data_IF_774119986682
#
_entry.id   IF_774119986682
#
_cell.length_a   1.000
_cell.length_b   1.000
_cell.length_c   1.000
_cell.angle_alpha   90.00
_cell.angle_beta   90.00
_cell.angle_gamma   90.00
#
_symmetry.space_group_name_H-M   'P 1'
#
loop_
_entity.id
_entity.type
_entity.pdbx_description
1 polymer ?
#
# COMPACT_ATOMS: atom_id res chain seq x y z
N UNK A 1 12.76 -10.98 -34.79
CA UNK A 1 12.25 -11.21 -33.24
C UNK A 1 11.06 -10.09 -33.40
N UNK A 2 9.94 -9.73 -33.74
CA UNK A 2 9.37 -8.89 -33.17
C UNK A 2 8.88 -8.83 -31.40
N UNK A 3 9.58 -7.69 -30.98
CA UNK A 3 9.24 -7.65 -29.33
C UNK A 3 8.09 -6.86 -29.43
N UNK A 4 6.70 -7.66 -29.61
CA UNK A 4 6.08 -6.81 -28.84
C UNK A 4 5.75 -6.62 -27.69
N UNK A 5 5.54 -5.19 -27.12
CA UNK A 5 5.81 -4.80 -25.75
C UNK A 5 4.13 -4.25 -25.33
N UNK A 6 3.96 -4.12 -23.53
CA UNK A 6 2.53 -4.79 -23.42
C UNK A 6 1.74 -4.12 -22.79
N UNK A 7 0.49 -3.59 -23.00
CA UNK A 7 -0.78 -2.75 -22.28
C UNK A 7 -1.85 -3.21 -22.56
N UNK A 8 -3.11 -3.28 -21.91
CA UNK A 8 -4.21 -2.81 -21.70
C UNK A 8 -5.66 -4.17 -21.51
N UNK A 9 -6.29 -4.14 -20.14
CA UNK A 9 -7.48 -4.44 -19.92
C UNK A 9 -7.44 -4.10 -18.25
N UNK A 10 -7.68 -2.93 -17.74
CA UNK A 10 -8.50 -2.83 -16.50
C UNK A 10 -9.66 -3.24 -16.73
N UNK A 11 -9.61 -4.81 -15.72
CA UNK A 11 -11.17 -5.41 -15.74
C UNK A 11 -11.44 -5.43 -16.98
N UNK A 12 -11.38 -7.36 -17.16
CA UNK A 12 -12.74 -8.07 -17.41
C UNK A 12 -12.60 -9.02 -16.13
N UNK A 13 -13.72 -8.86 -15.74
CA UNK A 13 -14.13 -10.04 -14.50
C UNK A 13 -14.70 -11.00 -15.79
N UNK A 14 -13.50 -11.87 -15.84
CA UNK A 14 -14.02 -13.67 -16.56
C UNK A 14 -13.60 -14.30 -15.74
N UNK A 15 -14.48 -15.35 -15.55
CA UNK A 15 -14.10 -16.74 -14.47
C UNK A 15 -12.67 -17.36 -14.33
N UNK A 16 -12.08 -17.04 -13.86
CA UNK A 16 -10.39 -17.59 -13.91
C UNK A 16 -9.79 -16.79 -12.40
N UNK A 17 -8.69 -16.99 -12.37
CA UNK A 17 -7.58 -16.48 -11.79
C UNK A 17 -7.34 -14.85 -12.19
N UNK A 18 -7.93 -13.67 -11.89
CA UNK A 18 -7.55 -12.37 -11.93
C UNK A 18 -6.07 -11.89 -12.65
N UNK A 19 -5.20 -12.91 -13.11
CA UNK A 19 -4.32 -12.64 -13.65
C UNK A 19 -4.45 -11.34 -14.45
N UNK A 20 -3.18 -10.34 -14.98
CA UNK A 20 -3.78 -9.17 -15.71
C UNK A 20 -3.15 -9.82 -17.01
N UNK A 21 -4.19 -9.24 -17.69
CA UNK A 21 -4.12 -9.97 -19.11
C UNK A 21 -3.04 -9.17 -19.77
N UNK A 22 -2.15 -9.65 -20.42
CA UNK A 22 -0.85 -8.98 -20.97
C UNK A 22 -1.02 -8.59 -22.77
N UNK A 23 -2.12 -7.46 -23.27
CA UNK A 23 -2.67 -6.82 -24.34
C UNK A 23 -1.08 -5.79 -24.49
N UNK A 24 -0.80 -5.37 -26.49
CA UNK A 24 0.46 -4.46 -26.35
C UNK A 24 0.25 -3.15 -25.97
N UNK A 25 1.42 -2.28 -25.61
CA UNK A 25 1.29 -1.27 -25.24
C UNK A 25 0.63 0.30 -26.20
N UNK A 26 -0.50 0.53 -26.19
CA UNK A 26 -0.52 1.62 -26.82
C UNK A 26 -0.28 3.17 -27.29
N UNK A 27 1.08 3.23 -26.71
CA UNK A 27 1.86 4.10 -26.43
C UNK A 27 2.43 4.97 -27.60
N UNK A 28 3.07 5.40 -28.00
CA UNK A 28 3.70 6.41 -28.59
C UNK A 28 4.90 6.13 -28.98
N UNK A 29 5.45 5.56 -30.21
CA UNK A 29 6.24 4.84 -30.23
C UNK A 29 7.36 5.98 -31.36
N UNK A 30 8.67 5.96 -31.35
CA UNK A 30 9.42 6.61 -32.42
C UNK A 30 10.98 5.59 -32.44
N UNK A 31 11.70 5.63 -33.49
CA UNK A 31 12.95 5.20 -33.66
C UNK A 31 13.71 6.51 -33.89
N UNK A 32 14.54 6.68 -33.00
CA UNK A 32 15.72 7.72 -33.42
C UNK A 32 17.00 7.14 -34.14
N UNK A 33 17.57 8.46 -34.77
CA UNK A 33 18.83 8.13 -35.40
C UNK A 33 19.83 7.18 -34.84
N UNK A 34 19.48 6.38 -33.80
CA UNK A 34 20.60 5.92 -33.47
C UNK A 34 19.92 4.25 -33.70
N UNK A 35 19.00 4.04 -34.09
CA UNK A 35 17.87 2.87 -34.29
C UNK A 35 17.71 1.92 -33.21
N UNK A 36 17.51 3.31 -31.88
CA UNK A 36 16.38 3.02 -30.73
C UNK A 36 15.29 3.07 -30.91
N UNK A 37 14.31 2.23 -30.30
CA UNK A 37 12.82 2.14 -30.52
C UNK A 37 12.62 3.34 -28.86
N UNK A 38 11.95 3.82 -28.86
CA UNK A 38 11.58 4.43 -27.37
C UNK A 38 10.03 4.35 -28.08
N UNK A 39 9.55 3.83 -26.50
CA UNK A 39 8.22 3.46 -26.35
C UNK A 39 7.75 4.31 -24.96
N UNK A 40 6.93 5.19 -25.03
CA UNK A 40 6.05 5.73 -24.45
C UNK A 40 5.06 5.35 -23.63
N UNK A 41 4.87 5.66 -22.27
CA UNK A 41 3.97 5.69 -21.00
C UNK A 41 3.03 6.30 -20.50
N UNK A 42 2.15 6.47 -20.70
CA UNK A 42 1.22 7.75 -19.99
C UNK A 42 1.16 7.26 -18.37
N UNK A 43 1.24 8.20 -17.86
CA UNK A 43 1.09 8.23 -16.18
C UNK A 43 -0.45 7.39 -15.92
N UNK A 44 -1.04 6.83 -15.47
CA UNK A 44 -1.86 6.61 -14.95
C UNK A 44 -2.17 6.67 -13.48
N UNK A 45 -3.47 7.21 -12.95
CA UNK A 45 -4.10 6.41 -11.22
C UNK A 45 -4.77 5.27 -11.43
N UNK A 46 -4.61 4.92 -10.13
CA UNK A 46 -5.54 3.86 -9.79
C UNK A 46 -6.98 4.31 -9.87
N UNK A 47 -7.88 2.84 -10.89
CA UNK A 47 -8.87 3.91 -10.86
C UNK A 47 -10.07 4.08 -9.30
N UNK A 48 -10.77 4.61 -9.70
CA UNK A 48 -11.85 4.79 -8.05
C UNK A 48 -13.01 5.48 -8.56
N UNK A 49 -14.14 4.82 -8.68
CA UNK A 49 -15.38 5.17 -8.87
C UNK A 49 -15.56 6.88 -7.90
N UNK A 50 -15.69 6.46 -6.69
CA UNK A 50 -16.16 7.34 -5.31
C UNK A 50 -15.00 8.62 -5.55
N UNK A 51 -14.30 8.55 -5.97
CA UNK A 51 -13.18 9.85 -5.82
C UNK A 51 -12.72 10.55 -7.40
N UNK A 52 -13.41 12.03 -7.22
CA UNK A 52 -12.73 12.62 -8.26
C UNK A 52 -11.47 13.88 -7.80
N UNK A 53 -10.49 13.89 -8.31
CA UNK A 53 -9.69 14.81 -8.32
C UNK A 53 -9.81 16.25 -8.89
N UNK A 54 -10.36 17.23 -7.63
CA UNK A 54 -10.32 18.37 -7.97
C UNK A 54 -9.30 18.83 -9.17
N UNK A 55 -9.81 19.49 -10.34
CA UNK A 55 -8.54 20.69 -11.19
C UNK A 55 -8.31 21.79 -10.49
N UNK A 56 -8.48 22.29 -9.63
CA UNK A 56 -8.37 23.52 -9.15
C UNK A 56 -7.83 22.96 -8.10
N UNK A 57 -7.00 24.08 -7.34
CA UNK A 57 -5.96 24.21 -5.99
C UNK A 57 -6.88 24.33 -4.64
N UNK A 58 -7.91 25.13 -5.09
CA UNK A 58 -8.61 25.52 -4.07
C UNK A 58 -9.79 23.96 -3.56
N UNK A 59 -10.15 23.85 -4.10
CA UNK A 59 -11.01 22.27 -4.10
C UNK A 59 -10.20 21.37 -3.37
N UNK A 60 -9.05 20.91 -4.01
CA UNK A 60 -7.98 20.11 -3.76
C UNK A 60 -7.83 20.16 -2.13
N UNK A 61 -7.83 21.54 -1.86
CA UNK A 61 -7.33 22.24 -0.53
C UNK A 61 -8.20 21.68 0.40
N UNK A 62 -9.18 22.19 0.12
CA UNK A 62 -10.63 21.26 1.19
C UNK A 62 -10.96 20.23 1.38
N UNK A 63 -11.07 19.27 0.11
CA UNK A 63 -11.03 18.17 -0.11
C UNK A 63 -9.76 17.17 1.18
N UNK A 64 -8.39 17.90 0.49
CA UNK A 64 -7.55 17.33 1.86
C UNK A 64 -7.82 17.58 3.01
N UNK A 65 -8.39 18.42 3.68
CA UNK A 65 -9.03 18.71 4.84
C UNK A 65 -10.09 18.03 5.13
N UNK A 66 -10.92 17.65 4.39
CA UNK A 66 -11.80 16.66 4.84
C UNK A 66 -11.63 15.25 4.48
N UNK A 67 -10.64 14.84 4.86
CA UNK A 67 -10.11 13.87 5.00
C UNK A 67 -10.08 13.00 3.61
N UNK A 68 -10.51 13.83 2.38
CA UNK A 68 -10.90 12.90 1.05
C UNK A 68 -9.61 13.11 0.36
N UNK A 69 -9.10 11.96 -0.01
CA UNK A 69 -7.89 11.70 -1.04
C UNK A 69 -8.16 10.48 -2.05
N UNK A 70 -7.20 10.25 -3.04
CA UNK A 70 -7.17 9.27 -3.69
C UNK A 70 -7.40 8.00 -2.74
N UNK A 71 -8.37 7.20 -3.41
CA UNK A 71 -8.48 5.47 -2.55
C UNK A 71 -7.27 4.52 -3.20
N UNK A 72 -7.22 3.59 -2.28
CA UNK A 72 -6.03 2.75 -2.18
C UNK A 72 -6.74 1.37 -2.40
N UNK A 73 -6.17 0.81 -3.94
CA UNK A 73 -7.26 -0.46 -3.90
C UNK A 73 -6.60 -1.53 -3.15
N UNK A 74 -7.78 -1.80 -2.45
CA UNK A 74 -7.96 -3.01 -1.59
C UNK A 74 -8.75 -3.79 -1.86
N UNK A 75 -8.49 -5.20 -1.16
CA UNK A 75 -8.77 -6.83 -1.80
C UNK A 75 -9.65 -7.00 -0.32
N UNK A 76 -10.32 -5.98 0.47
CA UNK A 76 -11.34 -6.80 1.14
C UNK A 76 -11.77 -5.34 1.82
N UNK A 77 -12.70 -5.57 2.93
CA UNK A 77 -13.87 -4.64 3.35
C UNK A 77 -13.60 -4.02 4.77
N UNK A 78 -12.36 -4.91 5.61
CA UNK A 78 -12.14 -4.67 6.88
C UNK A 78 -11.39 -3.55 7.48
N UNK A 79 -11.28 -2.52 7.57
CA UNK A 79 -10.23 -1.73 8.24
C UNK A 79 -9.24 -2.17 8.02
N UNK A 80 -7.93 -1.98 7.53
CA UNK A 80 -6.63 -2.82 8.62
C UNK A 80 -6.14 -2.42 9.36
N UNK A 81 -6.79 -1.14 10.16
CA UNK A 81 -6.32 -0.87 11.80
C UNK A 81 -7.48 -2.05 12.97
N UNK A 82 -8.23 -2.42 12.19
CA UNK A 82 -9.04 -3.37 12.80
C UNK A 82 -8.65 -4.66 12.76
N UNK A 83 -8.07 -5.43 11.45
CA UNK A 83 -7.57 -6.47 11.62
C UNK A 83 -5.83 -6.92 12.30
N UNK A 84 -5.42 -5.47 12.12
CA UNK A 84 -4.09 -5.51 12.82
C UNK A 84 -4.07 -5.41 14.23
N UNK A 85 -5.05 -4.76 14.77
CA UNK A 85 -5.72 -5.14 16.46
C UNK A 85 -5.97 -7.07 16.36
N UNK A 86 -6.65 -7.79 15.69
CA UNK A 86 -6.87 -9.12 15.62
C UNK A 86 -5.57 -10.19 15.87
N UNK A 87 -4.71 -8.88 14.39
CA UNK A 87 -3.53 -9.92 14.50
C UNK A 87 -2.40 -9.41 16.05
N UNK A 88 -2.32 -8.68 16.57
CA UNK A 88 -1.76 -8.33 17.45
C UNK A 88 -2.10 -8.83 18.66
N UNK A 89 -3.47 -9.77 18.98
CA UNK A 89 -3.84 -10.71 20.10
C UNK A 89 -3.55 -11.77 19.85
N UNK A 90 -3.38 -12.24 18.95
CA UNK A 90 -2.02 -13.71 18.41
C UNK A 90 -0.98 -13.40 18.62
N UNK A 91 -0.30 -12.62 18.09
CA UNK A 91 1.05 -12.21 18.49
C UNK A 91 1.34 -12.07 19.93
N UNK A 92 0.64 -11.17 20.77
CA UNK A 92 0.29 -11.22 21.96
C UNK A 92 0.66 -12.40 23.22
N UNK A 93 -0.82 -13.04 22.45
CA UNK A 93 -0.76 -14.64 23.18
C UNK A 93 0.36 -15.49 22.64
N UNK A 94 1.30 -15.75 21.71
CA UNK A 94 2.15 -16.20 21.43
C UNK A 94 3.33 -16.36 22.44
N UNK A 95 3.52 -14.43 22.32
CA UNK A 95 4.61 -14.22 23.20
C UNK A 95 4.44 -14.24 25.07
N UNK A 96 2.74 -14.57 25.27
CA UNK A 96 2.78 -14.73 26.29
C UNK A 96 2.78 -16.64 27.24
N UNK A 97 2.82 -17.05 25.84
CA UNK A 97 3.14 -18.62 25.58
C UNK A 97 4.72 -18.90 25.85
N UNK A 98 5.53 -17.62 25.06
CA UNK A 98 7.35 -17.70 25.22
C UNK A 98 7.45 -17.58 26.47
N UNK A 99 7.12 -16.87 27.29
CA UNK A 99 7.19 -16.61 28.48
C UNK A 99 6.91 -17.54 29.78
N UNK A 100 6.19 -18.65 29.21
CA UNK A 100 5.40 -19.84 30.52
C UNK A 100 6.27 -20.84 30.33
N UNK A 101 7.52 -21.28 31.13
CA UNK A 101 8.35 -22.77 30.75
C UNK A 101 7.07 -24.02 30.87
N UNK A 102 6.09 -23.94 31.65
CA UNK A 102 5.19 -24.93 31.76
C UNK A 102 4.15 -24.97 31.29
N UNK A 103 4.03 -24.02 30.07
CA UNK A 103 2.88 -24.35 28.71
C UNK A 103 3.65 -24.95 27.67
N UNK A 104 2.69 -26.02 27.28
CA UNK A 104 3.03 -27.31 26.34
C UNK A 104 3.78 -26.59 25.19
N UNK A 105 3.13 -25.65 25.17
CA UNK A 105 4.03 -24.69 23.58
C UNK A 105 5.30 -23.59 23.64
N UNK A 106 5.88 -23.73 25.06
CA UNK A 106 6.60 -22.85 25.42
C UNK A 106 7.75 -22.53 24.62
N UNK A 107 8.51 -23.72 23.85
CA UNK A 107 9.53 -24.10 23.21
C UNK A 107 9.28 -23.30 21.30
N UNK A 108 8.18 -24.04 20.85
CA UNK A 108 7.59 -23.85 19.79
C UNK A 108 7.40 -22.60 19.97
N UNK A 109 6.98 -21.54 20.44
CA UNK A 109 6.82 -20.24 20.98
C UNK A 109 7.65 -18.92 20.91
N UNK A 110 8.75 -19.71 21.61
CA UNK A 110 10.29 -18.90 21.52
C UNK A 110 11.12 -19.51 19.73
N UNK A 111 11.21 -20.53 19.41
CA UNK A 111 11.27 -20.95 18.29
C UNK A 111 10.52 -19.63 16.94
N UNK A 112 9.11 -20.02 17.48
CA UNK A 112 8.46 -18.53 16.40
C UNK A 112 8.75 -17.33 16.26
N UNK A 113 9.57 -16.82 17.57
CA UNK A 113 9.69 -15.47 17.95
C UNK A 113 11.10 -15.35 17.58
N UNK A 114 11.89 -15.50 17.55
CA UNK A 114 13.55 -16.10 17.49
C UNK A 114 13.83 -15.12 16.64
N UNK A 115 12.91 -14.56 15.03
CA UNK A 115 13.20 -13.91 14.31
C UNK A 115 12.70 -12.23 14.74
N UNK A 116 12.04 -12.25 15.84
CA UNK A 116 11.02 -11.46 15.92
C UNK A 116 9.64 -11.39 16.32
N UNK A 117 8.50 -10.44 16.32
CA UNK A 117 7.33 -11.05 16.95
C UNK A 117 6.31 -10.40 15.26
N UNK A 118 7.35 -9.79 14.90
CA UNK A 118 6.63 -9.57 13.30
C UNK A 118 6.69 -10.38 12.33
N UNK A 119 7.85 -11.38 12.39
CA UNK A 119 8.10 -12.09 11.50
C UNK A 119 7.11 -13.31 11.77
N UNK A 120 5.99 -13.35 11.68
CA UNK A 120 5.04 -14.28 11.89
C UNK A 120 3.75 -14.30 11.44
N UNK A 121 4.08 -12.70 10.63
CA UNK A 121 2.79 -11.98 9.87
C UNK A 121 3.86 -11.87 8.79
N UNK A 122 2.62 -11.56 7.83
CA UNK A 122 3.11 -11.54 6.02
C UNK A 122 2.19 -10.61 5.84
N UNK A 123 2.74 -9.74 4.60
CA UNK A 123 1.64 -9.16 3.23
C UNK A 123 1.10 -8.08 4.46
N UNK A 124 -0.04 -7.37 3.85
CA UNK A 124 -0.55 -6.53 3.91
C UNK A 124 -0.41 -6.05 5.40
N UNK A 125 -0.84 -7.05 6.66
CA UNK A 125 -0.89 -6.72 7.84
C UNK A 125 0.63 -6.37 8.38
N UNK A 126 1.64 -6.69 7.61
CA UNK A 126 3.13 -6.53 8.28
C UNK A 126 3.32 -5.15 7.96
N UNK A 127 3.15 -5.04 6.83
CA UNK A 127 3.04 -3.57 6.13
C UNK A 127 2.71 -2.53 7.14
N UNK A 128 1.29 -3.03 7.83
CA UNK A 128 0.86 -2.06 8.72
C UNK A 128 1.42 -1.48 9.69
N UNK A 129 2.07 -3.50 10.56
CA UNK A 129 2.42 -3.43 11.93
C UNK A 129 3.88 -2.49 11.89
N UNK A 130 4.55 -2.73 10.94
CA UNK A 130 5.72 -2.52 10.83
C UNK A 130 5.98 -0.73 10.46
N UNK A 131 4.78 -0.53 10.07
CA UNK A 131 4.19 1.60 9.57
C UNK A 131 5.23 1.26 8.05
N UNK A 132 5.73 0.46 7.87
CA UNK A 132 6.59 1.00 6.17
C UNK A 132 5.57 2.43 5.12
N UNK A 133 4.84 2.59 5.75
CA UNK A 133 3.52 3.38 4.83
C UNK A 133 3.57 4.56 5.51
N UNK A 134 2.81 5.33 4.84
CA UNK A 134 2.01 6.86 5.29
C UNK A 134 1.02 6.32 6.40
N UNK A 135 0.48 7.08 7.67
CA UNK A 135 -0.80 6.80 8.07
C UNK A 135 -2.13 6.84 7.15
N UNK A 136 -1.94 7.95 5.94
CA UNK A 136 -3.20 8.18 5.53
C UNK A 136 -3.63 6.60 5.03
N UNK A 137 -2.58 5.86 4.12
CA UNK A 137 -2.33 4.32 4.03
C UNK A 137 -3.02 3.16 4.72
N UNK A 138 -2.68 3.30 5.64
CA UNK A 138 -2.86 2.71 7.14
C UNK A 138 -4.31 2.69 7.54
N UNK A 139 -5.07 3.86 7.17
CA UNK A 139 -6.45 4.34 7.56
C UNK A 139 -7.72 3.90 6.36
N UNK A 140 -7.00 3.79 5.01
CA UNK A 140 -7.84 3.50 3.58
C UNK A 140 -7.69 2.40 3.26
N UNK A 141 -6.53 1.41 3.04
CA UNK A 141 -6.30 -0.43 2.84
C UNK A 141 -7.19 -1.10 3.26
N UNK A 142 -7.91 -1.97 3.19
CA UNK A 142 -9.12 -2.64 3.93
C UNK A 142 -8.39 -4.17 3.40
N UNK A 143 -8.76 -5.26 3.72
CA UNK A 143 -8.16 -6.29 3.54
C UNK A 143 -8.89 -7.04 4.27
N UNK A 144 -9.78 -8.47 3.88
CA UNK A 144 -10.60 -9.77 4.55
C UNK A 144 -9.89 -10.60 5.33
N UNK A 145 -8.30 -10.40 5.03
CA UNK A 145 -7.43 -11.52 5.77
C UNK A 145 -5.94 -11.03 6.40
N UNK A 146 -5.83 -12.40 6.77
CA UNK A 146 -4.53 -12.30 7.98
C UNK A 146 -3.63 -13.49 6.84
N UNK A 147 -2.62 -13.12 6.26
CA UNK A 147 -1.75 -14.02 6.13
C UNK A 147 -1.10 -14.19 7.24
N UNK A 148 -0.23 -15.16 8.06
CA UNK A 148 0.42 -15.41 8.93
C UNK A 148 1.73 -16.81 8.47
N UNK A 149 3.18 -16.54 9.00
CA UNK A 149 4.13 -17.48 8.63
C UNK A 149 4.56 -17.87 9.53
N UNK A 150 4.28 -19.07 10.33
CA UNK A 150 3.95 -19.52 11.42
C UNK A 150 4.12 -21.50 11.33
N UNK A 151 5.62 -21.53 11.18
CA UNK A 151 5.78 -23.05 11.17
C UNK A 151 5.50 -24.16 12.37
N UNK A 152 5.31 -23.49 13.60
CA UNK A 152 4.44 -24.57 14.40
C UNK A 152 3.00 -24.36 14.18
N UNK A 153 2.26 -25.39 13.58
CA UNK A 153 0.75 -25.41 13.22
C UNK A 153 -0.03 -25.54 14.66
N UNK A 154 0.56 -26.34 15.52
CA UNK A 154 -0.07 -26.76 16.44
C UNK A 154 -0.09 -25.70 17.47
N UNK A 155 0.59 -24.69 17.82
CA UNK A 155 0.98 -23.54 18.45
C UNK A 155 0.11 -22.49 18.19
N UNK A 156 -0.07 -22.51 16.46
CA UNK A 156 -0.80 -21.31 15.93
C UNK A 156 -2.39 -21.33 16.01
N UNK A 157 -2.73 -23.00 15.65
CA UNK A 157 -4.04 -23.41 15.72
C UNK A 157 -4.81 -23.31 17.02
N UNK A 158 -3.75 -23.89 18.11
CA UNK A 158 -4.72 -22.95 19.33
C UNK A 158 -4.18 -21.74 19.92
N UNK A 159 -3.61 -20.95 19.51
CA UNK A 159 -3.56 -19.31 19.67
C UNK A 159 -4.95 -18.93 19.10
N UNK A 160 -5.18 -19.58 17.55
CA UNK A 160 -6.35 -18.99 16.96
C UNK A 160 -7.31 -19.03 17.94
N UNK A 161 -7.58 -20.70 18.51
CA UNK A 161 -9.05 -20.87 19.20
C UNK A 161 -8.76 -19.97 20.56
N UNK A 162 -7.97 -20.19 21.31
CA UNK A 162 -7.87 -18.92 22.31
C UNK A 162 -8.47 -17.44 22.27
N UNK A 163 -8.06 -17.23 21.08
CA UNK A 163 -7.99 -15.51 20.38
C UNK A 163 -9.75 -15.98 20.23
N UNK A 164 -10.61 -17.06 19.98
CA UNK A 164 -11.56 -16.80 19.45
C UNK A 164 -12.20 -17.19 18.08
N UNK A 165 -11.13 -17.68 17.28
CA UNK A 165 -11.00 -18.26 15.69
C UNK A 165 -11.98 -19.62 15.57
N UNK A 166 -12.61 -19.59 14.85
CA UNK A 166 -13.34 -20.84 14.12
C UNK A 166 -13.01 -21.55 12.98
N UNK A 167 -12.40 -22.73 13.19
CA UNK A 167 -12.10 -23.63 11.68
C UNK A 167 -13.63 -23.72 11.15
N UNK A 168 -13.82 -23.45 10.11
CA UNK A 168 -14.76 -23.39 8.83
C UNK A 168 -14.61 -24.95 8.59
N UNK A 169 -15.04 -25.82 8.44
CA UNK A 169 -15.55 -27.01 7.83
C UNK A 169 -15.88 -27.30 6.78
N UNK A 170 -16.29 -26.25 5.80
CA UNK A 170 -16.56 -26.55 4.64
C UNK A 170 -15.43 -25.89 3.73
N UNK A 171 -14.82 -24.38 4.04
CA UNK A 171 -14.19 -24.00 3.26
C UNK A 171 -12.44 -24.08 4.15
N UNK A 172 -12.55 -25.22 5.01
CA UNK A 172 -11.22 -25.62 6.08
C UNK A 172 -10.37 -24.03 6.75
N UNK A 173 -10.65 -23.35 6.41
CA UNK A 173 -10.10 -21.59 6.66
C UNK A 173 -10.50 -21.48 7.92
N UNK A 174 -9.92 -20.68 8.80
CA UNK A 174 -9.98 -19.92 9.97
C UNK A 174 -10.65 -18.77 10.21
N UNK A 175 -12.13 -18.54 10.75
CA UNK A 175 -12.95 -17.06 9.97
C UNK A 175 -13.33 -16.60 11.55
N UNK A 176 -12.93 -15.43 12.08
CA UNK A 176 -13.67 -14.21 12.91
C UNK A 176 -14.57 -13.19 12.71
N UNK A 177 -15.97 -13.17 13.47
CA UNK A 177 -17.13 -12.42 12.50
C UNK A 177 -16.31 -11.22 13.80
N UNK A 178 -15.96 -10.11 12.74
CA UNK A 178 -15.65 -8.76 13.42
C UNK A 178 -17.12 -7.88 13.48
N UNK A 179 -16.97 -7.05 14.10
CA UNK A 179 -18.16 -5.70 14.68
C UNK A 179 -17.25 -4.29 14.56
N UNK A 180 -17.46 -3.45 13.93
CA UNK A 180 -17.09 -1.82 13.96
C UNK A 180 -17.47 -0.72 13.17
N UNK A 181 -17.15 0.32 13.83
CA UNK A 181 -18.16 1.69 13.44
C UNK A 181 -17.85 2.29 12.59
N UNK A 182 -18.25 2.58 11.28
CA UNK A 182 -17.82 3.39 10.43
C UNK A 182 -18.85 4.73 10.63
N UNK A 183 -17.41 5.81 10.82
CA UNK A 183 -17.31 7.47 11.33
C UNK A 183 -18.18 7.81 10.33
N UNK A 184 -17.44 7.25 9.02
CA UNK A 184 -18.49 8.32 7.93
C UNK A 184 -20.04 7.78 7.81
N UNK A 185 -20.18 6.76 7.78
CA UNK A 185 -21.43 6.82 7.40
C UNK A 185 -21.93 6.18 8.69
N UNK A 186 -21.81 6.49 9.49
CA UNK A 186 -22.59 6.52 11.27
C UNK A 186 -23.05 5.15 11.39
N UNK A 187 -22.55 3.97 11.03
CA UNK A 187 -23.69 2.68 11.05
C UNK A 187 -23.01 1.73 11.69
N UNK A 188 -22.56 0.47 12.02
CA UNK A 188 -21.95 -0.56 12.31
C UNK A 188 -22.13 -1.67 11.57
N UNK A 189 -20.53 -1.84 10.97
CA UNK A 189 -20.38 -2.84 10.15
C UNK A 189 -19.75 -4.39 10.80
N UNK A 190 -20.59 -5.18 9.91
CA UNK A 190 -20.30 -6.50 10.28
C UNK A 190 -19.45 -7.11 9.21
N UNK A 191 -17.90 -7.74 9.39
CA UNK A 191 -17.74 -8.86 8.70
C UNK A 191 -17.02 -10.08 9.01
N UNK A 192 -16.53 -11.02 7.90
CA UNK A 192 -15.82 -12.19 8.52
C UNK A 192 -14.57 -12.03 8.26
N UNK A 193 -13.19 -11.85 9.25
CA UNK A 193 -12.19 -11.88 8.99
C UNK A 193 -11.18 -13.34 8.56
N UNK A 194 -10.60 -13.40 7.72
CA UNK A 194 -10.06 -14.61 7.46
C UNK A 194 -8.60 -14.68 7.84
N UNK A 195 -8.16 -16.55 8.63
CA UNK A 195 -6.86 -16.31 8.99
C UNK A 195 -6.06 -17.35 7.99
N UNK A 196 -5.03 -17.33 7.59
CA UNK A 196 -4.24 -18.06 6.71
C UNK A 196 -3.30 -18.35 7.20
N UNK A 197 -2.31 -19.43 6.84
CA UNK A 197 -1.18 -19.94 7.00
C UNK A 197 -0.21 -19.85 5.74
N UNK A 198 0.42 -18.96 5.58
CA UNK A 198 0.70 -18.39 4.12
C UNK A 198 2.16 -20.23 3.61
N UNK A 199 2.47 -20.49 4.80
CA UNK A 199 2.99 -22.02 4.86
C UNK A 199 2.21 -22.80 4.47
N UNK A 200 1.33 -23.28 4.00
CA UNK A 200 0.47 -24.12 3.77
C UNK A 200 0.67 -24.15 1.60
N UNK A 201 0.62 -22.60 1.51
CA UNK A 201 0.53 -22.09 -0.07
C UNK A 201 2.22 -22.07 -0.42
N UNK A 202 2.66 -21.83 0.51
CA UNK A 202 4.23 -22.45 0.31
C UNK A 202 4.48 -23.41 -0.65
N UNK A 203 4.03 -24.97 0.10
CA UNK A 203 4.69 -26.03 0.04
C UNK A 203 3.26 -26.52 -1.22
N UNK A 204 2.51 -25.90 -1.53
CA UNK A 204 1.39 -25.83 -2.90
C UNK A 204 1.89 -25.71 -4.28
N UNK A 205 2.71 -27.05 -4.79
CA UNK A 205 3.37 -26.52 -6.08
C UNK A 205 2.32 -26.08 -7.41
N UNK A 206 1.38 -26.34 -7.44
CA UNK A 206 0.27 -26.08 -8.20
C UNK A 206 -0.17 -24.82 -8.39
N UNK A 207 0.17 -23.60 -7.56
CA UNK A 207 -0.29 -22.33 -7.74
C UNK A 207 0.32 -21.32 -8.22
N UNK A 208 1.82 -21.68 -8.51
CA UNK A 208 2.94 -20.63 -9.26
C UNK A 208 3.35 -19.83 -7.88
N UNK A 209 2.60 -19.47 -6.48
CA UNK A 209 2.99 -18.87 -5.36
C UNK A 209 4.03 -19.31 -5.08
N UNK A 210 5.02 -19.54 -5.33
CA UNK A 210 6.16 -19.33 -4.59
C UNK A 210 6.33 -18.43 -3.67
N UNK A 211 6.43 -18.75 -1.93
CA UNK A 211 6.63 -17.76 -1.07
C UNK A 211 7.74 -18.28 -0.60
N UNK A 212 8.70 -16.75 -0.62
CA UNK A 212 10.65 -17.06 0.03
C UNK A 212 10.41 -16.80 1.62
N UNK A 213 9.08 -16.42 2.09
CA UNK A 213 8.98 -15.54 3.40
C UNK A 213 8.40 -14.28 3.70
N UNK A 214 8.82 -14.03 5.07
CA UNK A 214 7.64 -13.05 5.95
C UNK A 214 8.50 -11.89 5.38
N UNK A 215 9.85 -11.63 5.05
CA UNK A 215 10.47 -10.46 5.08
C UNK A 215 9.87 -9.17 3.83
N UNK A 216 10.21 -7.80 3.79
CA UNK A 216 10.05 -7.27 3.36
C UNK A 216 10.05 -7.58 1.70
N UNK A 217 11.69 -8.23 1.74
CA UNK A 217 11.96 -8.67 0.29
C UNK A 217 10.69 -9.74 -0.05
N UNK A 218 10.18 -10.51 0.46
CA UNK A 218 9.42 -11.71 0.11
C UNK A 218 8.48 -10.84 -0.11
N UNK A 219 7.96 -10.04 0.52
CA UNK A 219 6.68 -9.26 0.06
C UNK A 219 6.70 -8.62 -1.16
N UNK A 220 7.65 -8.11 -1.51
CA UNK A 220 7.91 -7.53 -2.94
C UNK A 220 8.16 -8.34 -3.67
N UNK A 221 8.54 -9.38 -4.01
CA UNK A 221 8.64 -10.47 -4.64
C UNK A 221 7.66 -11.05 -5.52
N UNK A 222 6.59 -11.41 -4.07
CA UNK A 222 5.55 -12.09 -4.41
C UNK A 222 4.74 -10.70 -4.93
N UNK A 223 4.41 -9.97 -4.61
CA UNK A 223 3.91 -8.57 -5.06
C UNK A 223 3.98 -7.96 -6.61
N UNK A 224 5.36 -8.38 -6.72
CA UNK A 224 6.09 -7.86 -8.75
C UNK A 224 5.28 -9.32 -9.15
N UNK A 225 5.30 -10.04 -8.90
CA UNK A 225 5.02 -11.38 -9.58
C UNK A 225 3.65 -11.46 -9.94
N UNK A 226 2.73 -11.40 -8.85
CA UNK A 226 1.15 -11.26 -8.81
C UNK A 226 1.08 -9.71 -9.76
N UNK A 227 1.11 -8.58 -9.14
CA UNK A 227 0.89 -7.50 -9.46
C UNK A 227 -0.47 -6.82 -9.91
N UNK A 228 -1.10 -7.60 -8.93
CA UNK A 228 -2.36 -6.49 -8.89
C UNK A 228 -2.30 -5.36 -8.24
N UNK A 229 -3.62 -4.35 -8.54
CA UNK A 229 -3.43 -3.09 -7.95
C UNK A 229 -2.99 -2.64 -6.59
N UNK A 230 -4.05 -4.05 -5.62
CA UNK A 230 -3.36 -3.41 -4.41
C UNK A 230 -1.95 -3.97 -3.95
N UNK A 231 -1.40 -4.65 -4.92
CA UNK A 231 0.27 -5.02 -4.34
C UNK A 231 0.82 -4.29 -5.13
N UNK A 232 0.96 -3.54 -6.39
CA UNK A 232 1.66 -2.55 -6.65
C UNK A 232 1.58 -1.24 -5.50
N UNK A 233 0.04 -1.21 -5.38
CA UNK A 233 -0.07 0.42 -4.42
C UNK A 233 0.57 -0.38 -2.92
N UNK A 234 0.65 -0.95 -2.73
CA UNK A 234 1.69 -1.49 -1.13
C UNK A 234 3.37 -1.36 -1.82
N UNK A 235 3.47 -1.57 -2.92
CA UNK A 235 4.81 -1.11 -2.82
C UNK A 235 5.29 -0.06 -3.05
N UNK A 236 4.50 0.92 -4.02
CA UNK A 236 4.23 2.26 -3.88
C UNK A 236 4.28 3.15 -2.74
N UNK A 237 3.22 2.35 -2.04
CA UNK A 237 3.23 3.36 -0.57
C UNK A 237 4.60 3.03 0.47
N UNK A 238 5.15 2.06 0.00
CA UNK A 238 6.26 1.79 0.99
C UNK A 238 7.55 2.39 0.80
N UNK A 239 7.55 2.25 -0.76
CA UNK A 239 8.72 3.28 -1.19
C UNK A 239 8.74 4.84 -1.62
N UNK A 240 7.69 5.18 -1.10
CA UNK A 240 7.16 6.69 -1.23
C UNK A 240 7.91 6.89 0.65
N UNK A 241 7.85 6.34 1.41
CA UNK A 241 7.90 6.16 2.71
C UNK A 241 9.50 5.57 2.84
N UNK A 242 9.57 4.95 2.23
CA UNK A 242 11.13 4.69 2.57
C UNK A 242 12.40 4.78 1.90
N UNK A 243 11.98 5.05 0.34
CA UNK A 243 12.99 5.50 -0.79
C UNK A 243 13.63 7.26 -0.46
N UNK A 244 14.16 7.46 0.41
CA UNK A 244 15.35 8.54 1.15
C UNK A 244 16.34 8.15 0.78
N UNK A 245 16.85 9.58 0.01
CA UNK A 245 18.46 9.45 -0.71
C UNK A 245 19.28 9.36 0.49
N UNK A 246 18.22 9.52 2.06
CA UNK A 246 19.39 9.77 2.87
C UNK A 246 18.90 8.27 4.09
N UNK A 247 19.63 8.04 4.91
CA UNK A 247 19.42 6.78 6.47
C UNK A 247 17.74 5.78 5.54
N UNK A 248 18.31 5.13 4.14
CA UNK A 248 17.72 3.91 4.68
C UNK A 248 18.37 2.87 5.17
N UNK A 249 16.95 1.77 5.48
CA UNK A 249 16.90 1.13 6.33
C UNK A 249 17.81 -0.53 5.88
N UNK A 250 18.16 -0.99 6.12
CA UNK A 250 18.74 -2.72 6.01
C UNK A 250 17.65 -3.60 5.20
N UNK A 251 16.21 -3.08 5.85
CA UNK A 251 15.03 -4.36 5.42
C UNK A 251 14.84 -3.28 4.10
N UNK A 252 14.71 -2.10 4.27
CA UNK A 252 14.66 -1.17 2.70
C UNK A 252 15.70 -1.63 1.47
N UNK A 253 16.66 -1.74 1.68
CA UNK A 253 18.58 -1.95 1.01
C UNK A 253 17.97 -3.56 0.58
N UNK A 254 17.51 -4.33 1.30
CA UNK A 254 16.96 -5.67 1.24
C UNK A 254 15.82 -6.18 0.38
N UNK A 255 15.02 -5.09 0.06
CA UNK A 255 13.80 -5.15 -0.43
C UNK A 255 14.24 -4.57 -1.70
N UNK A 256 15.19 -3.76 -2.35
CA UNK A 256 15.91 -3.24 -3.37
C UNK A 256 15.92 -4.35 -4.43
N UNK A 257 16.60 -5.58 -3.62
CA UNK A 257 17.09 -6.60 -4.35
C UNK A 257 16.02 -7.30 -5.01
N UNK A 258 14.71 -7.61 -4.61
CA UNK A 258 13.58 -7.81 -5.24
C UNK A 258 13.32 -7.34 -6.24
N UNK A 259 13.30 -6.09 -6.17
CA UNK A 259 13.29 -5.21 -7.20
C UNK A 259 14.08 -5.68 -8.49
N UNK A 260 15.64 -5.55 -8.21
CA UNK A 260 16.45 -5.72 -9.10
C UNK A 260 16.46 -7.20 -9.74
N UNK A 261 15.86 -8.47 -9.17
CA UNK A 261 16.00 -9.48 -8.91
C UNK A 261 14.55 -9.57 -9.99
N UNK A 262 13.56 -8.73 -10.09
CA UNK A 262 12.47 -8.85 -10.71
C UNK A 262 12.80 -8.08 -11.99
N UNK A 263 13.64 -7.26 -12.15
CA UNK A 263 14.32 -6.65 -13.38
C UNK A 263 14.80 -8.29 -14.80
N UNK A 264 15.45 -8.34 -13.82
CA UNK A 264 16.67 -9.61 -14.58
C UNK A 264 15.55 -11.03 -15.04
N UNK A 265 14.58 -10.77 -14.74
CA UNK A 265 13.39 -12.30 -14.59
C UNK A 265 13.09 -11.73 -16.36
N UNK A 266 13.23 -13.68 -17.05
CA UNK A 266 12.52 -13.54 -17.97
C UNK A 266 10.53 -12.99 -18.50
N UNK A 267 10.02 -13.25 -17.16
CA UNK A 267 9.05 -13.16 -17.08
C UNK A 267 8.11 -11.41 -17.95
N UNK A 268 7.57 -12.08 -19.15
CA UNK A 268 7.26 -10.40 -19.64
C UNK A 268 6.36 -10.31 -18.77
N UNK A 269 5.30 -10.65 -18.13
CA UNK A 269 4.28 -9.94 -16.71
C UNK A 269 5.19 -9.57 -15.82
N UNK A 270 6.21 -10.04 -15.45
CA UNK A 270 6.73 -8.98 -14.16
C UNK A 270 7.46 -7.70 -15.03
N UNK A 271 7.76 -7.69 -15.84
CA UNK A 271 8.67 -6.63 -16.73
C UNK A 271 6.92 -5.70 -16.87
N UNK A 272 6.07 -5.88 -17.50
CA UNK A 272 4.69 -4.99 -17.39
C UNK A 272 4.38 -4.92 -16.29
N UNK A 273 4.42 -5.54 -15.18
CA UNK A 273 4.43 -5.20 -14.01
C UNK A 273 5.04 -4.28 -12.90
N UNK A 274 6.65 -3.89 -13.72
CA UNK A 274 7.29 -3.12 -12.86
C UNK A 274 6.76 -1.37 -14.26
N UNK A 275 6.61 -1.74 -15.42
CA UNK A 275 6.28 -0.78 -16.24
C UNK A 275 4.80 -0.18 -15.57
N UNK A 276 4.12 -1.02 -15.11
CA UNK A 276 2.92 -0.60 -14.37
C UNK A 276 2.84 0.07 -12.91
N UNK A 277 4.45 0.19 -12.29
CA UNK A 277 4.48 0.29 -11.09
C UNK A 277 5.22 1.78 -11.22
N UNK A 278 6.01 2.24 -12.52
CA UNK A 278 6.23 3.39 -12.83
C UNK A 278 5.70 3.94 -13.57
N UNK A 279 4.15 3.77 -13.84
CA UNK A 279 3.01 4.58 -14.35
C UNK A 279 2.61 5.17 -13.20
N UNK A 280 2.17 4.10 -12.29
CA UNK A 280 1.07 4.75 -11.15
C UNK A 280 2.22 5.24 -10.12
N UNK A 281 3.06 5.16 -10.32
CA UNK A 281 4.17 6.00 -8.97
C UNK A 281 4.39 7.13 -9.59
N UNK A 282 4.75 7.53 -10.92
CA UNK A 282 5.03 8.43 -11.18
C UNK A 282 3.59 9.70 -11.59
N UNK A 283 2.20 9.05 -11.41
CA UNK A 283 1.04 9.68 -11.47
C UNK A 283 1.29 10.15 -10.02
N UNK A 284 0.84 9.45 -9.39
CA UNK A 284 1.00 9.70 -8.04
C UNK A 284 2.08 10.39 -7.03
N UNK A 285 3.10 10.66 -7.60
CA UNK A 285 3.90 11.74 -7.31
C UNK A 285 2.91 13.08 -7.86
N UNK A 286 3.01 12.92 -9.13
CA UNK A 286 1.91 14.57 -9.58
C UNK A 286 1.07 14.83 -8.75
N UNK A 287 0.13 13.90 -8.36
CA UNK A 287 -1.07 14.31 -7.00
C UNK A 287 -0.51 14.25 -5.98
N UNK A 288 0.48 13.68 -5.07
CA UNK A 288 0.76 14.25 -4.25
C UNK A 288 1.68 15.53 -4.00
N UNK A 289 2.30 16.30 -5.09
CA UNK A 289 3.01 17.39 -5.47
C UNK A 289 2.25 18.80 -5.05
N UNK A 290 1.18 18.21 -6.46
CA UNK A 290 -0.06 19.26 -6.55
C UNK A 290 -0.93 19.21 -4.98
N UNK A 291 -1.26 18.67 -4.04
CA UNK A 291 -1.27 18.44 -2.95
C UNK A 291 -0.57 19.14 -2.08
N UNK A 292 0.75 19.42 -2.21
CA UNK A 292 1.45 19.96 -1.12
C UNK A 292 1.41 21.52 -1.87
N UNK A 293 1.38 21.78 -3.04
CA UNK A 293 1.09 23.11 -3.66
C UNK A 293 0.13 23.85 -3.09
N UNK A 294 -1.40 22.84 -3.28
CA UNK A 294 -2.79 23.51 -2.89
C UNK A 294 -2.50 23.79 -1.19
N UNK A 295 -2.05 23.23 -0.48
CA UNK A 295 -1.84 23.59 1.02
C UNK A 295 -0.94 24.58 1.49
N UNK A 296 0.28 24.71 0.77
CA UNK A 296 1.08 25.71 0.48
C UNK A 296 0.38 27.00 0.19
N UNK A 297 -0.23 26.95 -0.78
CA UNK A 297 -1.30 28.09 -1.19
C UNK A 297 -2.07 28.71 -0.41
N UNK A 298 -2.97 27.87 0.39
CA UNK A 298 -4.12 27.97 0.81
C UNK A 298 -4.57 27.70 2.59
N UNK A 299 -3.50 27.16 2.84
CA UNK A 299 -2.60 26.56 4.76
C UNK A 299 -3.23 27.87 5.61
N UNK A 300 -3.42 29.39 5.13
CA UNK A 300 -4.02 30.35 6.00
C UNK A 300 -5.31 30.55 5.96
N UNK A 301 -5.86 29.79 5.09
CA UNK A 301 -7.92 30.02 4.82
C UNK A 301 -8.10 29.48 6.20
N UNK A 302 -7.26 28.40 7.14
CA UNK A 302 -8.19 27.93 8.01
C UNK A 302 -8.11 29.30 9.40
N UNK A 303 -7.87 30.36 8.88
CA UNK A 303 -7.95 31.27 10.13
C UNK A 303 -9.01 32.17 9.48
N UNK A 304 -9.34 31.98 8.08
CA UNK A 304 -10.85 32.70 7.63
C UNK A 304 -11.91 32.58 8.41
N UNK A 305 -13.13 32.67 9.18
CA UNK A 305 -14.52 31.89 9.68
C UNK A 305 -15.17 32.38 8.75
N UNK A 306 -14.95 32.98 7.90
CA UNK A 306 -16.11 33.07 6.69
C UNK A 306 -16.35 32.13 5.51
N UNK A 307 -15.05 31.54 5.42
CA UNK A 307 -14.56 30.36 4.83
C UNK A 307 -14.67 28.96 5.47
N UNK A 308 -14.15 28.97 6.55
CA UNK A 308 -14.17 27.84 7.72
C UNK A 308 -14.46 28.32 8.92
N UNK A 309 -15.70 28.16 9.05
CA UNK A 309 -16.49 28.70 10.22
C UNK A 309 -16.12 27.16 11.66
N UNK A 310 -16.65 27.61 13.00
CA UNK A 310 -16.27 26.92 14.08
C UNK A 310 -17.42 25.55 13.84
N UNK A 311 -18.14 26.07 13.00
CA UNK A 311 -18.83 24.33 12.58
C UNK A 311 -18.47 23.72 11.48
N UNK A 312 -17.69 24.23 10.68
CA UNK A 312 -17.09 23.31 9.64
C UNK A 312 -15.24 23.01 10.44
N UNK A 313 -14.99 24.07 11.41
CA UNK A 313 -13.41 23.17 12.08
C UNK A 313 -13.59 21.93 13.10
N UNK A 314 -15.37 21.81 13.58
CA UNK A 314 -15.30 21.30 14.17
C UNK A 314 -15.74 19.84 13.24
N UNK A 315 -16.18 19.65 12.00
CA UNK A 315 -16.11 18.51 10.97
C UNK A 315 -14.95 18.19 10.78
N UNK A 316 -14.06 19.21 10.03
CA UNK A 316 -12.24 18.10 10.11
C UNK A 316 -12.06 17.89 11.30
N UNK A 317 -12.26 17.79 12.55
CA UNK A 317 -11.91 17.53 13.42
C UNK A 317 -12.52 15.67 13.85
N UNK A 318 -13.54 15.71 13.05
CA UNK A 318 -14.28 14.64 13.43
C UNK A 318 -13.27 13.35 12.38
N UNK A 319 -12.74 13.85 11.53
CA UNK A 319 -11.11 12.79 11.00
C UNK A 319 -10.35 12.33 12.23
N UNK A 320 -10.74 12.55 13.66
CA UNK A 320 -9.45 12.13 14.15
C UNK A 320 -9.72 12.58 15.56
N UNK A 321 -9.84 11.17 16.41
CA UNK A 321 -10.76 11.67 18.33
C UNK A 321 -9.44 12.12 18.79
N UNK A 322 -8.30 12.33 18.38
CA UNK A 322 -7.57 13.18 18.86
C UNK A 322 -7.72 14.73 18.53
N UNK A 323 -8.02 14.77 17.27
CA UNK A 323 -8.40 16.34 16.88
C UNK A 323 -9.62 16.67 17.84
N UNK A 324 -10.80 15.81 17.59
CA UNK A 324 -12.36 15.88 18.04
C UNK A 324 -11.84 16.42 19.67
N UNK A 325 -10.81 15.69 20.24
CA UNK A 325 -10.01 15.91 21.52
C UNK A 325 -9.97 16.98 22.30
N UNK A 326 -8.90 17.33 21.18
CA UNK A 326 -8.53 18.86 20.95
C UNK A 326 -9.26 19.73 20.85
N UNK A 327 -10.41 19.82 19.79
CA UNK A 327 -11.27 20.92 20.15
C UNK A 327 -12.22 21.55 20.95
N UNK A 328 -12.68 20.09 21.76
CA UNK A 328 -13.53 20.86 22.66
C UNK A 328 -12.52 21.06 24.03
N UNK A 329 -11.37 20.62 24.09
CA UNK A 329 -10.63 20.71 25.76
C UNK A 329 -9.52 21.94 24.87
N UNK A 330 -9.59 22.49 23.88
CA UNK A 330 -8.96 24.23 24.01
C UNK A 330 -9.76 24.74 23.30
N UNK A 331 -10.73 24.40 22.63
CA UNK A 331 -11.43 25.79 21.69
C UNK A 331 -11.09 25.92 20.08
N UNK A 332 -11.59 26.05 19.61
CA UNK A 332 -11.56 26.30 18.25
C UNK A 332 -10.16 27.23 17.39
N UNK A 333 -9.90 28.39 18.59
CA UNK A 333 -9.15 29.14 17.89
C UNK A 333 -7.60 28.67 18.38
N UNK A 334 -7.27 27.77 19.20
CA UNK A 334 -6.29 26.99 19.46
C UNK A 334 -6.19 25.83 18.26
N UNK A 335 -7.56 25.49 18.14
CA UNK A 335 -7.42 24.32 17.45
C UNK A 335 -6.80 24.56 15.96
N UNK A 336 -7.21 25.91 15.30
CA UNK A 336 -6.96 26.41 14.05
C UNK A 336 -5.15 26.79 14.13
N UNK A 337 -4.82 26.41 15.35
CA UNK A 337 -3.50 27.04 15.14
C UNK A 337 -2.95 25.42 15.21
N UNK A 338 -2.93 24.52 15.27
CA UNK A 338 -3.07 22.93 15.91
C UNK A 338 -2.90 22.45 14.15
N UNK A 339 -4.10 22.87 13.71
CA UNK A 339 -4.71 22.21 12.33
C UNK A 339 -3.18 23.19 11.51
N UNK A 340 -3.39 24.64 11.10
CA UNK A 340 -2.35 25.53 10.29
C UNK A 340 -0.85 24.93 10.47
N UNK A 341 -0.55 24.40 11.76
CA UNK A 341 0.78 23.75 11.93
C UNK A 341 1.20 22.53 11.43
N UNK A 342 -0.40 21.59 10.99
CA UNK A 342 -0.14 20.13 10.62
C UNK A 342 -0.03 20.26 9.05
N UNK A 343 -0.82 21.52 8.14
CA UNK A 343 -1.16 22.26 7.33
C UNK A 343 0.72 22.05 6.71
N UNK A 344 1.59 23.13 7.60
CA UNK A 344 2.91 23.63 7.13
C UNK A 344 3.47 22.05 7.46
N UNK A 345 3.39 21.04 8.39
CA UNK A 345 4.17 20.03 7.96
C UNK A 345 3.96 19.04 6.84
N UNK A 346 2.54 18.84 6.65
CA UNK A 346 1.94 17.98 5.39
C UNK A 346 2.52 18.82 4.05
N UNK A 347 2.48 20.06 3.66
CA UNK A 347 2.88 20.54 2.81
C UNK A 347 4.16 20.22 2.22
N UNK A 348 5.44 20.00 3.16
CA UNK A 348 7.06 19.65 3.44
C UNK A 348 6.55 17.87 3.27
N UNK A 349 6.07 17.62 3.37
CA UNK A 349 6.44 16.02 3.59
C UNK A 349 5.72 15.17 2.06
N UNK A 350 4.68 16.11 1.48
CA UNK A 350 4.23 15.98 0.16
C UNK A 350 4.94 16.00 -1.11
N UNK A 351 5.77 16.99 -0.78
CA UNK A 351 6.99 17.43 -2.03
C UNK A 351 8.09 16.34 -1.61
N UNK A 352 8.14 16.66 -0.47
CA UNK A 352 9.53 14.87 -0.19
C UNK A 352 9.17 13.74 -0.42
N UNK A 353 7.86 13.36 -0.53
CA UNK A 353 7.12 11.96 -0.76
C UNK A 353 7.12 11.86 -2.09
N UNK A 354 6.72 13.11 -2.53
CA UNK A 354 6.43 13.06 -4.24
C UNK A 354 8.12 12.75 -5.02
N UNK A 355 9.23 13.68 -4.16
CA UNK A 355 10.51 13.32 -4.75
C UNK A 355 11.03 11.66 -4.71
N UNK A 356 10.84 11.34 -3.54
CA UNK A 356 11.15 9.68 -3.12
C UNK A 356 10.95 9.37 -4.21
N UNK A 357 9.55 9.09 -4.95
CA UNK A 357 8.57 8.27 -6.11
C UNK A 357 9.22 8.59 -7.38
N UNK A 358 9.73 9.96 -7.68
CA UNK A 358 10.34 10.16 -8.51
C UNK A 358 11.49 9.59 -8.54
N UNK A 359 12.15 9.78 -7.91
CA UNK A 359 13.70 8.89 -7.66
C UNK A 359 13.25 7.36 -8.13
N UNK A 360 12.12 6.73 -7.19
CA UNK A 360 12.26 5.19 -7.30
C UNK A 360 11.49 5.07 -8.81
N UNK A 361 11.04 5.61 -9.60
CA UNK A 361 10.95 5.66 -11.13
C UNK A 361 11.94 5.55 -11.73
N UNK A 362 12.56 7.11 -11.77
CA UNK A 362 13.84 7.26 -11.90
C UNK A 362 14.88 5.72 -12.54
N UNK A 363 15.01 5.31 -10.75
CA UNK A 363 15.91 3.93 -11.03
C UNK A 363 15.46 2.78 -11.53
N UNK A 364 13.92 2.19 -11.45
CA UNK A 364 13.38 1.40 -12.10
C UNK A 364 13.40 1.29 -13.41
N UNK A 365 13.25 2.53 -14.54
CA UNK A 365 13.17 2.86 -15.81
C UNK A 365 14.72 2.67 -15.96
N UNK A 366 15.93 3.39 -14.85
CA UNK A 366 17.38 3.56 -15.97
C UNK A 366 17.44 1.49 -15.75
N UNK A 367 17.32 0.73 -15.06
CA UNK A 367 17.07 -0.52 -14.73
C UNK A 367 16.86 -1.69 -15.94
N UNK A 368 15.77 -0.94 -16.11
CA UNK A 368 14.55 -1.59 -16.98
C UNK A 368 15.51 -1.37 -18.63
N UNK A 369 15.88 0.12 -18.76
CA UNK A 369 16.26 0.61 -19.93
C UNK A 369 17.99 -0.04 -20.48
N UNK A 370 18.80 -0.08 -19.54
CA UNK A 370 19.63 -0.90 -19.43
C UNK A 370 19.76 -2.50 -19.86
N UNK A 371 18.64 -2.83 -19.34
CA UNK A 371 18.09 -4.76 -19.54
C UNK A 371 18.16 -4.27 -20.77
N UNK A 372 17.45 -4.38 -21.35
CA UNK A 372 16.86 -3.79 -23.08
C UNK A 372 17.76 -3.41 -23.86
N UNK A 373 18.67 -2.59 -23.56
CA UNK A 373 19.64 -1.51 -23.93
C UNK A 373 20.61 -2.83 -25.31
N UNK A 374 20.13 -3.78 -25.35
CA UNK A 374 20.95 -4.68 -26.47
C UNK A 374 19.93 -4.94 -27.38
N UNK A 375 18.82 -4.96 -27.25
CA UNK A 375 17.48 -5.09 -28.06
C UNK A 375 17.23 -3.36 -28.85
N UNK A 376 17.97 -2.70 -28.67
CA UNK A 376 17.87 -1.22 -29.05
C UNK A 376 16.24 -0.11 -28.38
N UNK A 377 15.82 -0.93 -26.98
CA UNK A 377 14.42 -0.21 -26.52
C UNK A 377 14.86 0.55 -25.53
N UNK A 378 14.13 1.55 -25.29
CA UNK A 378 14.21 2.51 -24.17
C UNK A 378 12.50 2.58 -24.16
N UNK A 379 12.43 2.55 -22.77
CA UNK A 379 11.37 2.60 -21.71
C UNK A 379 11.19 4.09 -21.10
N UNK A 380 10.08 5.03 -21.88
CA UNK A 380 10.06 7.02 -21.44
C UNK A 380 8.54 6.62 -20.55
N UNK A 381 8.36 7.70 -19.82
CA UNK A 381 7.16 8.49 -19.32
C UNK A 381 6.80 9.60 -20.31
N UNK A 382 5.34 9.68 -20.67
CA UNK A 382 5.16 10.83 -20.97
C UNK A 382 4.92 11.78 -20.29
N UNK A 383 5.86 12.81 -20.25
CA UNK A 383 6.25 14.03 -19.60
C UNK A 383 5.45 15.40 -19.62
N UNK A 384 3.90 15.26 -19.94
CA UNK A 384 3.11 16.48 -20.41
C UNK A 384 2.13 16.77 -19.91
N UNK A 385 2.50 17.68 -19.04
CA UNK A 385 1.34 18.45 -18.73
C UNK A 385 0.31 18.79 -19.65
N UNK A 386 -0.47 18.16 -20.04
CA UNK A 386 -1.52 18.10 -21.38
C UNK A 386 -2.93 18.12 -20.45
N UNK A 387 -3.03 19.14 -19.27
CA UNK A 387 -4.67 19.62 -19.47
C UNK A 387 -4.54 20.34 -20.78
N UNK A 388 -5.00 19.88 -21.85
CA UNK A 388 -5.88 20.92 -22.88
C UNK A 388 -7.64 21.34 -22.21
#
# INVERSE_FOLDING_TARGET
MTLDYWEDKTDAIVNGDNLRDVNQISGKTFIDDLGFKHIFFRKKLFHNPDYCIPKDHLNLFKKFLDGGSRSYPSDGKIPLDIIATEARLIINKIIEISYNPEHIYYEDAKEALSKGKYNIVRGTVKIYLKKYTTRDWRRKRFSDDIDFWIHKVKLFEYTLKECGWKRNNKTKEWEKQLEWFNYETKQRNIGILIASNDINQAMDFGNCSYLDGCSLKDIFHKKLKRGHDVDLSDIINIALVQNKKYNTSEEWENSWKAIKEAINTRSKRTISNLISLCKYASAIADYIERVGDSIHMYKKLIFDKSIFPNSKLEEICHFSSHWTGYFHNNGPESTRNLIYSYLIEQQNKRIFYAENLRDFVREILNYLNYKFQYAKIVFEIENKEFYK
#
